data_IF_116265092183
#
_entry.id   IF_116265092183
#
_cell.length_a   1.000
_cell.length_b   1.000
_cell.length_c   1.000
_cell.angle_alpha   90.00
_cell.angle_beta   90.00
_cell.angle_gamma   90.00
#
_symmetry.space_group_name_H-M   'P 1'
#
loop_
_entity.id
_entity.type
_entity.pdbx_description
1 polymer ?
#
# COMPACT_ATOMS: atom_id res chain seq x y z
N UNK A 1 14.56 -5.65 20.17
CA UNK A 1 14.99 -4.08 20.91
C UNK A 1 13.65 -3.28 21.05
N UNK A 2 13.40 -2.95 22.31
CA UNK A 2 12.49 -1.71 22.97
C UNK A 2 12.90 -0.56 22.17
N UNK A 3 12.14 0.29 21.66
CA UNK A 3 12.74 1.23 20.93
C UNK A 3 12.61 3.09 21.95
N UNK A 4 13.66 3.79 21.95
CA UNK A 4 13.55 4.79 22.84
C UNK A 4 12.65 5.44 22.50
N UNK A 5 12.51 6.76 23.66
CA UNK A 5 11.59 7.81 23.09
C UNK A 5 11.56 8.58 21.65
N UNK A 6 12.90 8.97 21.31
CA UNK A 6 12.93 9.56 20.07
C UNK A 6 12.98 9.29 19.17
N UNK A 7 13.20 7.55 19.02
CA UNK A 7 12.91 6.68 17.88
C UNK A 7 11.61 6.69 17.90
N UNK A 8 10.63 6.58 18.61
CA UNK A 8 9.35 6.65 18.49
C UNK A 8 9.07 7.66 17.80
N UNK A 9 9.08 9.26 18.47
CA UNK A 9 8.83 10.34 18.11
C UNK A 9 9.11 10.47 16.78
N UNK A 10 10.32 9.98 16.25
CA UNK A 10 11.33 9.92 14.71
C UNK A 10 9.65 9.05 13.82
N UNK A 11 9.18 7.79 14.02
CA UNK A 11 9.10 7.21 13.58
C UNK A 11 7.47 8.01 13.21
N UNK A 12 6.66 8.27 14.21
CA UNK A 12 5.50 8.96 14.10
C UNK A 12 5.47 9.96 13.24
N UNK A 13 6.65 10.78 13.14
CA UNK A 13 6.76 11.71 12.29
C UNK A 13 6.81 11.05 10.81
N UNK A 14 7.23 10.19 10.56
CA UNK A 14 7.67 9.34 9.55
C UNK A 14 6.28 8.84 9.08
N UNK A 15 5.65 8.41 10.10
CA UNK A 15 3.94 7.83 9.88
C UNK A 15 3.12 9.09 9.22
N UNK A 16 3.04 9.94 10.11
CA UNK A 16 2.47 11.29 9.68
C UNK A 16 2.70 11.83 7.92
N UNK A 17 4.18 11.87 7.47
CA UNK A 17 3.95 12.23 6.29
C UNK A 17 3.79 11.42 5.25
N UNK A 18 3.66 9.73 5.63
CA UNK A 18 3.83 8.84 4.71
C UNK A 18 2.45 8.85 4.07
N UNK A 19 1.41 9.04 5.08
CA UNK A 19 0.12 9.26 5.13
C UNK A 19 -0.04 10.65 4.44
N UNK A 20 -1.34 10.52 3.11
CA UNK A 20 -1.95 11.88 2.52
C UNK A 20 -3.36 11.70 2.68
N UNK A 21 -3.90 10.94 3.33
CA UNK A 21 -5.27 10.99 3.72
C UNK A 21 -6.09 11.75 2.93
N UNK A 22 -6.31 11.26 1.69
CA UNK A 22 -7.07 11.99 1.19
C UNK A 22 -8.43 11.07 1.74
N UNK A 23 -9.71 11.91 1.31
CA UNK A 23 -11.23 11.84 1.14
C UNK A 23 -11.38 10.71 0.42
N UNK A 24 -11.87 9.77 0.92
CA UNK A 24 -12.74 8.54 0.42
C UNK A 24 -14.05 9.46 -0.48
N UNK A 25 -13.88 9.20 -2.00
CA UNK A 25 -15.16 9.58 -2.40
C UNK A 25 -15.01 8.35 -3.69
N UNK A 26 -17.00 8.34 -4.07
CA UNK A 26 -17.21 7.34 -5.07
C UNK A 26 -16.29 6.79 -6.50
N UNK A 27 -15.86 5.88 -6.79
CA UNK A 27 -15.14 5.38 -8.19
C UNK A 27 -15.42 4.25 -8.64
N UNK A 28 -15.07 3.86 -9.51
CA UNK A 28 -15.50 3.06 -10.72
C UNK A 28 -14.82 1.44 -9.91
N UNK A 29 -14.06 1.68 -9.49
CA UNK A 29 -12.65 0.48 -9.23
C UNK A 29 -12.03 0.53 -7.80
N UNK A 30 -12.16 -0.15 -6.94
CA UNK A 30 -11.52 -0.70 -5.77
C UNK A 30 -10.41 -1.44 -6.52
N UNK A 31 -9.20 -0.73 -5.91
CA UNK A 31 -7.72 -1.64 -6.03
C UNK A 31 -7.03 -1.84 -5.08
N UNK A 32 -6.70 -3.63 -4.86
CA UNK A 32 -6.39 -3.61 -3.77
C UNK A 32 -5.07 -4.48 -3.94
N UNK A 33 -4.12 -3.36 -3.16
CA UNK A 33 -2.49 -3.99 -3.18
C UNK A 33 -2.47 -5.25 -1.94
N UNK A 34 -1.82 -5.91 -2.39
CA UNK A 34 -1.03 -7.20 -1.36
C UNK A 34 0.24 -7.28 -0.91
N UNK A 35 -0.16 -7.69 -0.29
CA UNK A 35 1.28 -7.45 1.15
C UNK A 35 1.60 -8.40 2.09
N UNK A 36 2.13 -8.32 3.18
CA UNK A 36 2.38 -9.24 4.08
C UNK A 36 0.98 -8.57 5.27
N UNK A 37 0.35 -7.71 5.12
CA UNK A 37 -0.84 -6.95 6.19
C UNK A 37 -1.71 -7.28 5.56
N UNK A 38 -2.71 -7.83 5.80
CA UNK A 38 -3.52 -8.18 4.87
C UNK A 38 -5.37 -7.63 5.44
N UNK A 39 -5.01 -6.79 6.47
CA UNK A 39 -5.67 -5.49 7.00
C UNK A 39 -6.45 -4.53 5.58
N UNK A 40 -5.64 -4.66 4.48
CA UNK A 40 -6.21 -4.01 3.44
C UNK A 40 -7.67 -4.51 2.75
N UNK A 41 -8.00 -5.75 3.19
CA UNK A 41 -8.64 -6.97 2.65
C UNK A 41 -10.24 -6.10 2.86
N UNK A 42 -9.88 -6.32 4.44
CA UNK A 42 -10.95 -5.80 5.68
C UNK A 42 -11.38 -4.16 5.19
N UNK A 43 -10.30 -3.18 5.20
CA UNK A 43 -11.02 -1.93 4.44
C UNK A 43 -11.27 -2.27 3.03
N UNK A 44 -11.56 -2.54 1.90
CA UNK A 44 -11.69 -2.54 1.17
C UNK A 44 -12.79 -3.69 0.72
N UNK A 45 -13.28 -4.47 1.99
CA UNK A 45 -14.62 -5.16 2.27
C UNK A 45 -16.01 -3.68 2.70
N UNK A 46 -15.29 -3.34 3.65
CA UNK A 46 -15.88 -2.01 4.34
C UNK A 46 -16.52 -1.30 3.23
N UNK A 47 -14.91 -0.54 2.50
CA UNK A 47 -15.73 0.66 1.23
C UNK A 47 -16.55 0.63 -0.10
N UNK A 48 -16.30 -1.15 -0.21
CA UNK A 48 -17.68 -1.89 -0.73
C UNK A 48 -19.13 -1.82 -0.50
N UNK A 49 -19.55 -2.28 0.81
CA UNK A 49 -20.74 -2.21 1.44
C UNK A 49 -21.37 -0.87 1.90
N UNK A 50 -19.89 0.24 2.09
CA UNK A 50 -20.49 1.48 1.66
C UNK A 50 -21.19 2.17 0.72
N UNK A 51 -20.84 1.47 -0.44
CA UNK A 51 -20.77 1.87 -2.05
C UNK A 51 -19.58 2.71 -2.65
N UNK A 52 -18.60 2.41 -2.49
CA UNK A 52 -17.53 3.43 -2.89
C UNK A 52 -17.07 2.96 -4.48
N UNK A 53 -17.32 1.79 -4.53
CA UNK A 53 -17.20 1.53 -5.85
C UNK A 53 -17.73 0.09 -5.48
N UNK A 54 -18.49 -0.23 -7.36
CA UNK A 54 -19.07 -1.71 -7.59
C UNK A 54 -18.06 -2.50 -7.71
N UNK A 55 -17.11 -2.50 -8.03
CA UNK A 55 -15.83 -3.54 -8.56
C UNK A 55 -14.41 -3.60 -7.68
N UNK A 56 -13.75 -4.09 -7.07
CA UNK A 56 -12.62 -4.32 -6.67
C UNK A 56 -11.46 -5.68 -7.44
N UNK A 57 -10.83 -4.91 -7.64
CA UNK A 57 -9.30 -5.50 -8.42
C UNK A 57 -8.72 -5.77 -7.38
N UNK A 58 -8.63 -7.35 -6.64
CA UNK A 58 -7.21 -7.55 -5.75
C UNK A 58 -6.02 -8.14 -6.75
N UNK A 59 -4.93 -7.44 -6.72
CA UNK A 59 -3.35 -7.24 -7.37
C UNK A 59 -2.26 -7.41 -6.18
N UNK A 60 -1.82 -8.94 -6.36
CA UNK A 60 -0.62 -9.00 -5.90
C UNK A 60 -0.44 -10.83 -5.86
N UNK A 61 0.78 -11.15 -6.20
CA UNK A 61 1.93 -12.11 -6.53
C UNK A 61 1.63 -12.83 -5.22
N UNK A 62 3.02 -14.03 -5.27
CA UNK A 62 3.20 -15.10 -4.37
C UNK A 62 4.50 -14.80 -3.30
N UNK A 63 4.80 -13.14 -3.61
CA UNK A 63 6.35 -12.93 -3.15
C UNK A 63 6.24 -12.71 -1.78
N UNK A 64 5.25 -11.77 -1.55
CA UNK A 64 5.37 -12.00 0.16
C UNK A 64 4.84 -12.82 1.46
N UNK A 65 4.00 -13.81 0.23
CA UNK A 65 3.39 -14.49 1.15
C UNK A 65 4.54 -15.74 1.83
N UNK A 66 4.14 -15.72 3.21
CA UNK A 66 5.93 -16.79 4.16
C UNK A 66 5.54 -18.12 3.21
N UNK A 67 6.65 -18.76 3.74
CA UNK A 67 6.62 -20.49 3.18
C UNK A 67 5.07 -21.46 3.90
N UNK A 68 4.81 -21.79 2.91
CA UNK A 68 3.78 -22.64 3.37
C UNK A 68 2.24 -22.26 3.78
N UNK A 69 2.56 -20.43 3.00
CA UNK A 69 0.59 -20.23 2.91
C UNK A 69 -0.09 -21.09 2.38
N UNK A 70 -1.49 -21.08 2.83
CA UNK A 70 -2.59 -21.77 2.34
C UNK A 70 -3.04 -21.37 1.11
N UNK A 71 -2.36 -20.07 0.89
CA UNK A 71 -2.97 -19.20 -0.65
C UNK A 71 -1.64 -19.23 -1.16
N UNK A 72 -1.88 -19.12 -2.73
CA UNK A 72 -0.59 -19.08 -3.95
C UNK A 72 -0.36 -17.79 -4.43
N UNK A 73 -1.35 -16.87 -4.08
CA UNK A 73 -0.78 -15.66 -4.21
C UNK A 73 -1.49 -14.45 -3.30
N UNK A 74 -1.16 -13.51 -3.13
CA UNK A 74 -2.10 -12.51 -2.00
C UNK A 74 -3.15 -11.81 -2.87
N UNK A 75 -3.08 -11.48 -3.78
CA UNK A 75 -5.02 -11.53 -4.21
C UNK A 75 -5.81 -12.72 -3.82
N UNK A 76 -5.35 -14.08 -3.93
CA UNK A 76 -6.10 -15.33 -3.43
C UNK A 76 -6.59 -14.81 -2.42
N UNK A 77 -5.86 -14.40 -1.04
CA UNK A 77 -5.55 -14.36 0.31
C UNK A 77 -6.77 -12.96 0.39
N UNK A 78 -6.24 -12.26 -0.20
CA UNK A 78 -7.34 -11.00 -0.10
C UNK A 78 -8.96 -11.56 -0.94
N UNK A 79 -9.18 -12.53 -1.93
CA UNK A 79 -10.34 -12.84 -2.18
C UNK A 79 -11.29 -13.75 -1.26
N UNK A 80 -10.51 -13.74 -0.54
CA UNK A 80 -10.97 -15.39 0.84
C UNK A 80 -11.69 -14.23 2.05
N UNK A 81 -10.75 -13.29 2.25
CA UNK A 81 -11.10 -11.94 3.39
C UNK A 81 -12.41 -11.45 3.20
N UNK A 82 -12.28 -11.21 1.04
CA UNK A 82 -13.33 -10.63 0.65
C UNK A 82 -14.95 -11.37 1.11
N UNK A 83 -14.40 -12.52 0.14
CA UNK A 83 -15.73 -13.36 0.08
C UNK A 83 -16.46 -13.51 1.10
N UNK A 84 -15.32 -14.30 2.61
CA UNK A 84 -15.51 -14.43 4.32
C UNK A 84 -16.86 -12.84 5.10
N UNK A 85 -16.60 -11.66 4.40
CA UNK A 85 -17.24 -9.77 4.69
C UNK A 85 -17.93 -9.88 3.42
N UNK A 86 -19.16 -10.93 2.95
CA UNK A 86 -20.14 -10.54 1.99
C UNK A 86 -19.90 -10.36 0.67
N UNK A 87 -18.62 -9.74 0.49
CA UNK A 87 -18.43 -9.28 -1.13
C UNK A 87 -18.88 -10.59 -2.11
N UNK A 88 -19.56 -9.89 -3.06
CA UNK A 88 -19.97 -11.19 -4.36
C UNK A 88 -18.62 -11.06 -5.11
N UNK A 89 -18.49 -12.69 -5.35
CA UNK A 89 -16.98 -13.10 -6.33
C UNK A 89 -17.04 -12.51 -7.44
N UNK A 90 -18.24 -12.04 -7.82
CA UNK A 90 -18.87 -11.44 -9.30
C UNK A 90 -18.09 -10.10 -8.99
N UNK A 91 -18.12 -9.63 -8.22
CA UNK A 91 -17.53 -8.27 -8.01
C UNK A 91 -15.97 -8.23 -7.59
N UNK A 92 -15.61 -9.16 -7.87
CA UNK A 92 -13.97 -9.42 -7.27
C UNK A 92 -13.11 -9.84 -8.44
N UNK A 93 -12.52 -9.12 -9.12
CA UNK A 93 -11.16 -9.32 -10.42
C UNK A 93 -9.71 -9.99 -9.53
N UNK A 94 -9.18 -10.43 -9.90
CA UNK A 94 -7.43 -11.27 -9.32
C UNK A 94 -6.78 -10.94 -10.37
N UNK A 95 -5.97 -10.23 -10.14
CA UNK A 95 -4.29 -10.03 -10.56
C UNK A 95 -3.16 -10.52 -9.50
N UNK A 96 -2.75 -11.44 -10.83
CA UNK A 96 -2.04 -12.77 -9.72
C UNK A 96 -0.35 -12.87 -9.88
N UNK A 97 0.28 -11.79 -10.74
CA UNK A 97 1.49 -11.47 -11.21
C UNK A 97 2.55 -10.30 -10.54
N UNK A 98 1.64 -9.26 -9.83
CA UNK A 98 2.43 -8.38 -9.26
C UNK A 98 3.31 -8.65 -8.34
N UNK A 99 4.84 -8.23 -8.60
CA UNK A 99 5.48 -8.34 -7.06
C UNK A 99 5.94 -7.18 -6.25
N UNK A 100 5.62 -5.97 -6.99
CA UNK A 100 5.78 -4.91 -6.31
C UNK A 100 4.87 -3.79 -6.88
N UNK A 101 5.08 -2.26 -6.14
CA UNK A 101 3.47 -1.65 -6.29
C UNK A 101 3.49 -1.05 -7.95
N UNK A 102 4.74 -0.84 -8.72
CA UNK A 102 4.93 -0.74 -10.02
C UNK A 102 4.33 -1.68 -10.34
N UNK A 103 4.15 -3.00 -10.80
CA UNK A 103 3.92 -4.20 -11.33
C UNK A 103 2.39 -4.04 -10.72
N UNK A 104 2.21 -3.81 -9.98
CA UNK A 104 0.22 -4.09 -9.85
C UNK A 104 -0.89 -2.62 -10.82
N UNK A 105 0.44 -2.05 -10.73
CA UNK A 105 -0.44 -0.99 -11.55
C UNK A 105 -0.15 -1.42 -13.36
N UNK A 106 0.96 -2.09 -13.60
CA UNK A 106 1.23 -2.44 -14.74
C UNK A 106 -0.01 -3.78 -15.10
N UNK A 107 0.48 -4.46 -14.66
CA UNK A 107 -1.31 -6.39 -14.50
C UNK A 107 -2.42 -5.77 -14.26
N UNK A 108 -2.71 -4.70 -13.39
CA UNK A 108 -3.93 -4.72 -13.01
C UNK A 108 -4.35 -4.23 -15.05
N UNK A 109 -3.95 -2.71 -14.83
CA UNK A 109 -4.14 -1.99 -16.81
C UNK A 109 -3.75 -3.37 -17.77
N UNK A 110 -3.28 -3.89 -17.60
CA UNK A 110 -3.68 -5.80 -19.00
C UNK A 110 -4.33 -6.10 -18.40
N UNK A 111 -5.06 -6.29 -17.61
CA UNK A 111 -6.10 -7.82 -16.90
C UNK A 111 -7.26 -7.09 -17.26
N UNK A 112 -7.29 -5.50 -17.11
CA UNK A 112 -8.88 -4.57 -17.57
C UNK A 112 -8.86 -4.53 -19.08
N UNK A 113 -7.47 -3.96 -20.08
CA UNK A 113 -7.61 -3.99 -20.94
C UNK A 113 -8.04 -5.23 -21.92
N UNK A 114 -7.62 -6.96 -21.30
CA UNK A 114 -7.80 -8.04 -21.88
C UNK A 114 -9.51 -7.86 -21.64
N UNK A 115 -10.18 -7.38 -20.60
CA UNK A 115 -11.55 -7.60 -20.92
C UNK A 115 -12.37 -6.63 -21.04
N UNK A 116 -11.91 -5.55 -22.09
CA UNK A 116 -12.60 -4.60 -22.64
C UNK A 116 -12.81 -3.18 -22.01
N UNK A 117 -12.28 -3.17 -20.68
CA UNK A 117 -12.49 -2.50 -19.97
C UNK A 117 -11.49 -1.15 -19.66
N UNK A 118 -11.89 0.12 -19.60
CA UNK A 118 -11.12 0.76 -19.14
C UNK A 118 -11.54 2.12 -18.54
N UNK A 119 -11.92 1.81 -17.07
CA UNK A 119 -12.10 2.58 -16.51
C UNK A 119 -11.21 4.14 -15.97
N UNK A 120 -11.56 5.05 -15.70
CA UNK A 120 -10.79 6.11 -14.89
C UNK A 120 -10.91 6.72 -13.70
N UNK A 121 -11.77 6.01 -12.83
CA UNK A 121 -11.55 6.54 -11.51
C UNK A 121 -11.24 5.29 -10.33
N UNK A 122 -10.28 5.28 -9.82
CA UNK A 122 -9.67 4.70 -8.98
C UNK A 122 -9.09 4.90 -7.55
N UNK A 123 -9.84 3.98 -6.67
CA UNK A 123 -9.63 4.15 -5.05
C UNK A 123 -8.17 2.82 -5.02
N UNK A 124 -7.59 3.50 -4.51
CA UNK A 124 -6.38 2.07 -4.40
C UNK A 124 -6.43 2.05 -2.44
N UNK A 125 -6.80 0.73 -2.23
CA UNK A 125 -6.15 0.65 -0.93
C UNK A 125 -5.11 -0.49 -0.51
N UNK A 126 -4.62 0.42 0.44
CA UNK A 126 -3.06 -0.18 0.66
C UNK A 126 -2.90 0.18 1.96
N UNK A 127 -1.43 -0.21 2.66
CA UNK A 127 -0.99 0.05 3.83
C UNK A 127 -0.79 1.24 4.27
N UNK A 128 -1.22 2.16 5.30
CA UNK A 128 -1.00 3.16 5.74
C UNK A 128 0.52 4.34 5.38
N UNK A 129 1.37 3.29 6.06
CA UNK A 129 2.99 4.32 5.35
C UNK A 129 3.44 4.31 3.64
N UNK A 130 2.33 3.35 2.55
CA UNK A 130 2.45 3.45 1.62
C UNK A 130 1.80 4.21 0.63
N UNK A 131 0.86 4.81 1.16
CA UNK A 131 -0.19 6.21 0.88
C UNK A 131 0.48 6.94 -0.57
N UNK A 132 1.51 7.55 0.20
CA UNK A 132 2.24 9.12 -0.84
C UNK A 132 3.19 8.26 -1.59
N UNK A 133 3.92 7.25 -2.04
CA UNK A 133 4.66 6.29 -3.06
C UNK A 133 3.52 5.53 -3.64
N UNK A 134 2.66 5.07 -3.62
CA UNK A 134 1.63 4.45 -4.19
C UNK A 134 1.00 5.74 -5.44
N UNK A 135 0.50 6.51 -4.47
CA UNK A 135 0.43 7.97 -4.88
C UNK A 135 1.60 8.41 -5.77
N UNK A 136 2.30 8.24 -6.13
CA UNK A 136 3.55 8.54 -6.40
C UNK A 136 3.86 7.97 -7.86
N UNK A 137 3.37 6.60 -7.79
CA UNK A 137 3.63 5.55 -8.61
C UNK A 137 2.55 5.77 -9.74
N UNK A 138 1.05 5.84 -9.40
CA UNK A 138 -0.02 6.22 -9.71
C UNK A 138 0.40 7.14 -11.07
N UNK A 139 0.76 8.37 -10.65
CA UNK A 139 0.85 9.50 -11.73
C UNK A 139 2.09 9.21 -12.63
N UNK A 140 2.65 8.53 -12.69
CA UNK A 140 4.10 7.65 -13.53
C UNK A 140 2.94 7.05 -14.52
N UNK A 141 2.35 5.94 -13.67
CA UNK A 141 1.73 4.70 -14.66
C UNK A 141 0.55 4.59 -15.19
N UNK A 142 -0.33 5.31 -14.48
CA UNK A 142 -1.70 5.70 -15.27
C UNK A 142 -1.76 7.57 -15.14
N UNK A 143 -1.32 8.35 -15.75
CA UNK A 143 -1.19 9.57 -15.99
C UNK A 143 -2.22 10.17 -16.28
N UNK A 144 -3.14 9.50 -16.88
CA UNK A 144 -4.74 9.70 -17.54
C UNK A 144 -5.76 9.11 -16.53
N UNK A 145 -5.50 8.66 -15.59
CA UNK A 145 -6.57 7.87 -14.74
C UNK A 145 -7.06 9.03 -13.31
N UNK A 146 -8.16 9.44 -13.18
CA UNK A 146 -8.29 9.50 -11.94
C UNK A 146 -7.95 8.69 -10.52
N UNK A 147 -6.99 8.63 -9.65
CA UNK A 147 -6.34 7.57 -8.65
C UNK A 147 -6.19 8.43 -7.73
N UNK A 148 -7.43 7.92 -6.95
CA UNK A 148 -6.97 8.62 -4.94
C UNK A 148 -6.46 7.33 -4.52
N UNK A 149 -6.24 7.58 -3.00
CA UNK A 149 -5.55 6.61 -2.15
C UNK A 149 -5.97 6.16 -0.56
N UNK A 150 -6.41 5.32 -0.48
CA UNK A 150 -6.79 4.87 0.96
C UNK A 150 -6.12 3.98 2.05
N UNK A 151 -6.26 4.36 3.04
CA UNK A 151 -5.62 3.09 3.80
C UNK A 151 -6.34 2.49 5.42
N UNK A 152 -6.37 1.25 6.11
CA UNK A 152 -7.04 1.31 7.07
C UNK A 152 -7.23 2.51 8.15
N UNK A 153 -8.39 3.24 8.67
CA UNK A 153 -8.54 4.04 9.62
C UNK A 153 -8.01 4.05 11.05
N UNK A 154 -6.04 4.08 11.38
CA UNK A 154 -5.85 3.85 12.62
C UNK A 154 -4.91 4.94 12.83
N UNK A 155 -4.75 4.71 14.56
CA UNK A 155 -3.71 5.78 15.01
C UNK A 155 -2.51 5.11 14.57
N UNK A 156 -1.17 5.81 14.58
CA UNK A 156 0.04 5.60 15.17
C UNK A 156 0.32 4.10 15.98
N UNK A 157 -0.12 4.58 17.16
CA UNK A 157 -0.23 3.74 18.29
C UNK A 157 -1.10 2.33 18.32
N UNK A 158 -2.12 2.36 17.56
CA UNK A 158 -2.97 1.36 17.10
C UNK A 158 -2.06 0.47 16.17
N UNK A 159 -1.76 0.75 15.31
CA UNK A 159 -1.25 0.33 14.61
C UNK A 159 0.41 -0.21 14.80
N UNK A 160 1.03 -0.11 16.04
CA UNK A 160 1.79 -0.35 16.79
C UNK A 160 1.31 -1.39 17.73
N UNK A 161 0.37 -1.26 18.51
CA UNK A 161 -0.10 -1.82 18.96
C UNK A 161 -0.90 -3.13 18.43
N UNK A 162 -0.71 -3.44 16.96
CA UNK A 162 -1.50 -4.68 16.15
C UNK A 162 -0.04 -5.83 16.32
N UNK A 163 -0.52 -6.97 15.56
CA UNK A 163 0.24 -8.46 15.56
C UNK A 163 1.53 -8.02 14.75
N UNK A 164 1.95 -6.69 14.32
CA UNK A 164 3.57 -6.31 13.43
C UNK A 164 4.25 -5.52 14.50
N UNK A 165 5.50 -6.61 14.79
CA UNK A 165 6.28 -6.23 16.23
C UNK A 165 6.67 -4.97 15.86
N UNK A 166 7.27 -3.67 16.78
CA UNK A 166 7.01 -2.17 16.42
C UNK A 166 8.52 -2.18 16.48
N UNK A 167 9.33 -3.09 15.73
CA UNK A 167 10.79 -2.55 15.36
C UNK A 167 10.74 -2.94 13.82
N UNK A 168 9.99 -3.58 13.07
CA UNK A 168 9.38 -3.56 11.72
C UNK A 168 8.76 -3.19 11.31
N UNK A 169 7.57 -2.17 12.06
CA UNK A 169 7.35 -1.16 12.23
C UNK A 169 8.13 0.10 11.58
N UNK A 170 9.09 0.33 12.34
CA UNK A 170 10.23 1.43 12.45
C UNK A 170 11.07 1.38 10.73
N UNK A 171 10.95 -0.45 10.94
CA UNK A 171 11.93 -0.35 9.25
C UNK A 171 11.39 -0.08 8.23
N UNK A 172 9.79 -0.42 8.08
CA UNK A 172 9.10 -0.22 7.08
C UNK A 172 9.06 1.08 7.03
N UNK A 173 8.93 2.31 7.60
CA UNK A 173 8.54 3.33 8.10
C UNK A 173 9.75 4.01 7.19
N UNK A 174 10.97 3.69 7.83
CA UNK A 174 12.29 4.15 7.41
C UNK A 174 12.31 4.05 6.08
N UNK A 175 12.33 2.36 5.62
CA UNK A 175 12.80 2.11 3.85
C UNK A 175 11.79 3.05 3.12
N UNK A 176 10.16 3.26 3.82
CA UNK A 176 9.43 4.05 2.66
C UNK A 176 9.91 5.25 1.80
N UNK A 177 10.47 6.10 3.41
CA UNK A 177 10.66 7.75 3.24
C UNK A 177 12.14 7.64 2.24
N UNK A 178 13.17 6.37 2.17
CA UNK A 178 14.37 6.21 1.20
C UNK A 178 14.14 5.99 -0.08
N UNK A 179 12.44 4.70 0.16
CA UNK A 179 12.45 4.38 -1.53
C UNK A 179 11.66 5.84 -1.78
N UNK A 180 11.07 6.45 -1.55
CA UNK A 180 10.34 7.84 -2.12
C UNK A 180 11.54 8.86 -2.90
N UNK A 181 12.79 8.79 -2.18
CA UNK A 181 13.68 9.86 -2.33
C UNK A 181 14.31 9.28 -3.64
N UNK A 182 14.93 7.51 -3.46
CA UNK A 182 15.55 7.14 -4.46
C UNK A 182 14.85 7.02 -5.90
N UNK A 183 13.30 6.55 -5.51
CA UNK A 183 12.71 6.15 -7.31
C UNK A 183 12.14 7.59 -7.44
N UNK A 184 12.01 8.20 -6.83
CA UNK A 184 11.82 9.94 -7.42
C UNK A 184 13.14 10.29 -8.55
N UNK A 185 14.74 9.93 -7.74
CA UNK A 185 15.50 10.11 -8.41
C UNK A 185 15.79 9.32 -9.75
N UNK A 186 15.99 8.10 -9.76
CA UNK A 186 15.65 7.17 -10.49
C UNK A 186 14.57 7.01 -11.57
N UNK A 187 13.69 7.97 -11.21
CA UNK A 187 12.54 8.55 -12.31
C UNK A 187 11.28 7.08 -12.12
N UNK A 188 11.20 6.23 -11.20
CA UNK A 188 10.65 5.36 -10.53
C UNK A 188 9.18 5.52 -10.65
N UNK A 189 8.91 6.86 -9.80
CA UNK A 189 7.63 7.48 -9.38
C UNK A 189 7.72 8.90 -9.38
N UNK A 190 6.74 9.55 -9.56
CA UNK A 190 6.51 11.14 -10.46
C UNK A 190 5.59 11.42 -8.74
N UNK A 191 6.49 12.50 -7.87
CA UNK A 191 6.12 12.51 -6.28
C UNK A 191 5.57 14.19 -7.24
N UNK A 192 4.72 14.70 -6.06
CA UNK A 192 4.11 16.66 -6.43
C UNK A 192 5.52 17.19 -5.57
N UNK A 193 6.33 16.57 -4.44
CA UNK A 193 7.15 17.43 -3.68
C UNK A 193 8.40 16.25 -3.45
N UNK A 194 9.79 16.62 -3.68
CA UNK A 194 10.48 15.88 -2.90
C UNK A 194 10.48 15.84 -1.44
N UNK A 195 11.11 14.82 -1.35
CA UNK A 195 10.92 14.04 0.65
C UNK A 195 11.93 15.52 1.43
N UNK A 196 11.25 15.94 2.29
CA UNK A 196 11.84 16.63 3.03
C UNK A 196 12.92 16.20 3.53
N UNK A 197 14.26 17.21 3.61
CA UNK A 197 15.70 16.31 3.92
C UNK A 197 15.81 15.97 5.25
N UNK A 198 15.05 16.69 6.25
CA UNK A 198 15.07 16.47 7.57
C UNK A 198 14.65 14.61 8.02
N UNK A 199 13.60 14.70 7.29
CA UNK A 199 12.45 13.29 7.13
C UNK A 199 14.01 12.10 6.52
N UNK A 200 14.10 12.31 5.69
CA UNK A 200 15.14 11.48 4.95
C UNK A 200 16.25 11.11 5.55
N UNK A 201 17.08 12.47 6.73
CA UNK A 201 18.07 12.46 7.72
C UNK A 201 17.38 11.23 8.59
N UNK A 202 16.40 11.78 9.31
CA UNK A 202 15.77 11.14 10.23
C UNK A 202 15.26 9.69 10.14
N UNK A 203 15.08 8.82 8.55
CA UNK A 203 14.89 7.62 8.16
C UNK A 203 15.86 7.09 8.54
N UNK A 204 17.18 7.72 7.93
CA UNK A 204 18.66 7.36 7.78
C UNK A 204 19.18 7.11 9.34
N UNK A 205 18.41 7.59 10.25
CA UNK A 205 19.22 7.36 11.78
C UNK A 205 18.50 6.33 12.38
N UNK A 206 17.12 6.04 11.97
CA UNK A 206 16.20 5.01 12.39
C UNK A 206 16.96 4.00 11.57
N UNK A 207 17.49 3.50 10.22
CA UNK A 207 18.04 2.33 10.00
C UNK A 207 19.29 2.09 10.51
N UNK A 208 20.35 3.41 10.65
CA UNK A 208 21.60 3.27 11.42
C UNK A 208 21.50 2.96 13.02
N UNK A 209 20.03 2.77 13.46
CA UNK A 209 20.13 2.45 14.85
C UNK A 209 19.25 0.71 14.87
N UNK A 210 19.51 0.16 13.75
CA UNK A 210 19.10 -1.28 13.32
C UNK A 210 17.83 -1.37 13.08
N UNK A 211 17.12 -0.31 12.48
CA UNK A 211 15.42 -0.78 11.78
C UNK A 211 15.85 -0.71 10.26
N UNK A 212 16.42 -1.42 10.04
CA UNK A 212 17.06 -1.45 8.36
C UNK A 212 16.49 -2.50 7.66
N UNK A 213 15.72 -3.67 7.90
CA UNK A 213 15.16 -4.97 7.77
C UNK A 213 14.35 -4.36 6.44
N UNK A 214 14.25 -3.10 6.14
CA UNK A 214 13.68 -2.78 4.89
C UNK A 214 14.63 -1.71 4.17
N UNK A 215 15.56 -1.52 4.12
CA UNK A 215 16.13 -0.83 3.47
C UNK A 215 16.40 -1.02 2.07
N UNK A 216 16.74 -0.36 1.10
CA UNK A 216 17.32 -0.58 -0.03
C UNK A 216 18.40 -0.78 0.01
N UNK A 217 18.90 -2.41 -0.83
CA UNK A 217 20.04 -3.18 -1.08
C UNK A 217 20.48 -2.22 -2.18
#
# INVERSE_FOLDING_TARGET
MTPSWSEAETAHRLWDYLRVGQPVKPAEWLLVFGGHDLAVADRAAQLYHEGIAPMILASGGSRALPQGSAYATEADAIREILTAADVPKEAIVLERLASNTSENFWFSAELLRDQGLDPHEFLIVQKPYTERRVLATSRRRWPDKNVRVTSQEVTFEQYCAGSIPVPKIYSMLAGEIVRLDSYAHSGLIQPDEPVPSELLEAAHRLQAAGYDTRSLQ
#
